data_IF_056972214797
#
_entry.id   IF_056972214797
#
_cell.length_a   1.000
_cell.length_b   1.000
_cell.length_c   1.000
_cell.angle_alpha   90.00
_cell.angle_beta   90.00
_cell.angle_gamma   90.00
#
_symmetry.space_group_name_H-M   'P 1'
#
loop_
_entity.id
_entity.type
_entity.pdbx_description
1 polymer ?
#
# COMPACT_ATOMS: atom_id res chain seq x y z
N UNK A 1 32.26 21.12 -69.83
CA UNK A 1 32.23 22.48 -69.66
C UNK A 1 30.83 23.00 -69.71
N UNK A 2 31.25 23.89 -68.44
CA UNK A 2 29.90 24.87 -68.58
C UNK A 2 28.55 24.66 -67.91
N UNK A 3 27.79 25.03 -66.81
CA UNK A 3 27.86 25.82 -66.02
C UNK A 3 26.80 25.55 -65.01
N UNK A 4 26.93 26.12 -63.63
CA UNK A 4 26.91 25.83 -61.83
C UNK A 4 25.74 26.85 -62.12
N UNK A 5 24.51 27.15 -61.23
CA UNK A 5 24.06 27.90 -60.42
C UNK A 5 23.10 27.26 -59.12
N UNK A 6 23.36 27.76 -58.35
CA UNK A 6 22.53 27.05 -57.10
C UNK A 6 20.86 27.84 -56.74
N UNK A 7 20.64 27.03 -56.33
CA UNK A 7 18.95 27.16 -54.90
C UNK A 7 18.77 28.85 -54.02
N UNK A 8 17.29 28.89 -54.32
CA UNK A 8 16.53 28.31 -52.80
C UNK A 8 15.97 27.84 -52.85
N UNK A 9 15.18 27.12 -51.33
CA UNK A 9 13.85 26.68 -51.22
C UNK A 9 12.77 27.30 -51.16
N UNK A 10 11.45 27.03 -51.92
CA UNK A 10 9.99 27.55 -51.05
C UNK A 10 9.54 26.57 -49.65
N UNK A 11 9.17 26.47 -48.56
CA UNK A 11 8.31 25.98 -48.07
C UNK A 11 6.94 25.62 -48.75
N UNK A 12 5.97 25.04 -48.72
CA UNK A 12 4.86 24.67 -48.60
C UNK A 12 4.47 24.00 -47.50
N UNK A 13 2.81 24.98 -47.41
CA UNK A 13 2.34 24.65 -46.24
C UNK A 13 1.08 23.44 -46.60
N UNK A 14 1.20 22.57 -45.28
CA UNK A 14 -0.48 21.45 -45.15
C UNK A 14 -1.58 22.09 -46.00
N UNK A 15 -1.84 20.73 -47.27
CA UNK A 15 -3.37 20.94 -47.52
C UNK A 15 -3.89 20.07 -46.19
N UNK A 16 -4.81 20.31 -45.27
CA UNK A 16 -5.48 19.92 -44.66
C UNK A 16 -7.09 19.30 -45.35
N UNK A 17 -7.50 18.37 -45.32
CA UNK A 17 -9.16 18.02 -46.24
C UNK A 17 -10.05 18.16 -45.13
N UNK A 18 -11.34 18.67 -45.70
CA UNK A 18 -12.41 19.62 -45.86
C UNK A 18 -13.20 19.26 -44.81
N UNK A 19 -12.86 18.43 -43.63
CA UNK A 19 -13.86 18.11 -42.77
C UNK A 19 -13.68 18.50 -41.22
N UNK A 20 -12.42 19.20 -40.73
CA UNK A 20 -11.98 19.21 -39.59
C UNK A 20 -12.28 20.77 -39.53
N UNK A 21 -12.75 21.61 -40.14
CA UNK A 21 -13.49 22.90 -40.20
C UNK A 21 -14.56 23.31 -40.11
N UNK A 22 -15.28 22.04 -40.65
CA UNK A 22 -17.12 22.20 -40.19
C UNK A 22 -17.72 21.72 -38.79
N UNK A 23 -16.61 20.70 -37.78
CA UNK A 23 -16.76 20.92 -35.85
C UNK A 23 -16.42 21.47 -35.36
N UNK A 24 -15.77 22.93 -35.64
CA UNK A 24 -15.77 23.84 -34.65
C UNK A 24 -16.86 25.10 -34.59
N UNK A 25 -17.85 25.08 -35.47
CA UNK A 25 -18.53 26.33 -35.76
C UNK A 25 -20.77 26.25 -34.04
N UNK A 26 -20.13 25.48 -33.67
CA UNK A 26 -21.40 25.31 -32.64
C UNK A 26 -21.25 26.01 -31.50
N UNK A 27 -21.60 26.93 -31.14
CA UNK A 27 -21.46 27.95 -29.69
C UNK A 27 -22.12 27.16 -28.46
N UNK A 28 -21.50 27.47 -27.29
CA UNK A 28 -21.93 27.74 -25.72
C UNK A 28 -21.98 28.64 -25.41
N UNK A 29 -23.07 29.20 -25.32
CA UNK A 29 -22.57 30.79 -24.66
C UNK A 29 -22.41 31.57 -23.54
N UNK A 30 -21.63 32.44 -23.77
CA UNK A 30 -21.65 33.49 -23.15
C UNK A 30 -21.66 33.87 -21.54
N UNK A 31 -21.62 34.93 -21.25
CA UNK A 31 -21.43 35.97 -20.16
C UNK A 31 -20.13 36.86 -20.34
N UNK A 32 -19.81 37.92 -20.45
CA UNK A 32 -19.70 39.15 -20.55
C UNK A 32 -19.61 40.13 -19.44
N UNK A 33 -18.72 40.68 -19.62
CA UNK A 33 -18.02 42.32 -19.24
C UNK A 33 -16.97 42.64 -20.44
N UNK A 34 -17.42 43.33 -21.04
CA UNK A 34 -17.88 45.23 -21.09
C UNK A 34 -16.13 45.57 -20.40
N UNK A 35 -15.47 46.05 -21.47
CA UNK A 35 -15.30 47.21 -22.60
C UNK A 35 -15.30 48.82 -21.84
N UNK A 36 -14.00 49.51 -21.72
CA UNK A 36 -13.68 51.04 -22.20
C UNK A 36 -12.53 51.51 -21.92
N UNK A 37 -11.88 52.17 -22.86
CA UNK A 37 -11.41 53.61 -22.71
C UNK A 37 -9.67 53.65 -23.80
N UNK A 38 -9.82 54.51 -23.97
CA UNK A 38 -8.62 55.34 -24.78
C UNK A 38 -7.31 56.48 -24.15
N UNK A 39 -6.28 56.46 -24.28
CA UNK A 39 -5.79 57.70 -24.67
C UNK A 39 -4.57 58.38 -23.73
N UNK A 40 -3.16 58.22 -24.10
CA UNK A 40 -2.27 59.31 -23.73
C UNK A 40 -1.52 59.26 -22.49
N UNK A 41 -0.44 59.25 -22.31
CA UNK A 41 0.88 60.11 -21.82
C UNK A 41 1.94 59.80 -21.18
N UNK A 42 3.25 59.93 -22.11
CA UNK A 42 4.65 60.27 -21.28
C UNK A 42 5.73 59.16 -20.52
N UNK A 43 6.50 58.94 -21.59
CA UNK A 43 8.30 58.23 -21.02
C UNK A 43 8.49 58.05 -19.44
N UNK A 44 8.77 56.71 -19.68
CA UNK A 44 10.28 56.47 -18.60
C UNK A 44 11.18 55.60 -18.86
N UNK A 45 11.92 55.15 -19.19
CA UNK A 45 12.59 54.23 -19.97
C UNK A 45 13.51 53.11 -18.91
N UNK A 46 12.16 52.31 -18.99
CA UNK A 46 13.42 51.19 -18.07
C UNK A 46 13.38 50.24 -18.80
N UNK A 47 14.91 50.01 -18.87
CA UNK A 47 15.44 48.57 -20.02
C UNK A 47 14.94 47.66 -19.21
N UNK A 48 14.32 46.86 -19.94
CA UNK A 48 13.56 45.47 -19.72
C UNK A 48 14.82 44.43 -20.31
N UNK A 49 14.85 43.53 -19.05
CA UNK A 49 15.99 42.65 -19.30
C UNK A 49 15.29 41.78 -20.27
N UNK A 50 16.23 41.16 -21.50
CA UNK A 50 15.73 40.47 -22.90
C UNK A 50 14.91 38.81 -21.92
N UNK A 51 13.56 39.10 -21.74
CA UNK A 51 12.67 37.66 -21.62
C UNK A 51 13.29 36.97 -22.34
N UNK A 52 14.00 36.08 -22.25
CA UNK A 52 14.84 34.58 -22.32
C UNK A 52 13.47 33.58 -22.57
N UNK A 53 13.49 33.49 -23.38
CA UNK A 53 12.25 32.10 -24.07
C UNK A 53 12.14 31.37 -23.00
N UNK A 54 11.03 30.96 -22.19
CA UNK A 54 10.94 29.84 -21.02
C UNK A 54 11.60 28.72 -21.76
N UNK A 55 12.63 28.29 -20.54
CA UNK A 55 13.58 26.79 -21.24
C UNK A 55 12.52 26.12 -21.39
N UNK A 56 12.57 25.23 -22.77
CA UNK A 56 11.29 24.02 -22.93
C UNK A 56 11.47 23.09 -21.26
N UNK A 57 10.44 22.96 -21.35
CA UNK A 57 10.66 22.07 -20.38
C UNK A 57 11.14 20.43 -20.98
N UNK A 58 12.44 20.12 -19.93
CA UNK A 58 13.03 19.05 -20.20
C UNK A 58 11.99 17.63 -20.36
N UNK A 59 11.84 17.56 -21.69
CA UNK A 59 11.36 16.24 -21.82
C UNK A 59 11.89 15.33 -20.58
N UNK A 60 10.62 14.92 -19.57
CA UNK A 60 10.70 14.15 -18.64
C UNK A 60 11.16 13.07 -19.32
N UNK A 61 12.33 12.22 -18.81
CA UNK A 61 12.37 10.44 -19.36
C UNK A 61 11.63 9.54 -18.39
N UNK A 62 11.25 8.81 -19.43
CA UNK A 62 10.28 7.78 -19.39
C UNK A 62 10.78 6.69 -18.20
N UNK A 63 11.94 7.15 -17.50
CA UNK A 63 12.57 6.54 -16.45
C UNK A 63 11.92 7.64 -14.82
N UNK A 64 11.99 8.79 -15.14
CA UNK A 64 11.47 10.02 -13.67
C UNK A 64 10.62 9.54 -13.08
N UNK A 65 10.56 9.77 -12.28
CA UNK A 65 9.62 9.51 -10.89
C UNK A 65 8.43 10.46 -11.53
N UNK A 66 7.08 10.08 -10.81
CA UNK A 66 5.85 11.26 -11.36
C UNK A 66 5.89 12.22 -10.56
N UNK A 67 5.13 13.56 -10.55
CA UNK A 67 5.37 14.76 -9.92
C UNK A 67 5.28 14.23 -8.86
N UNK A 68 3.91 13.72 -7.99
CA UNK A 68 3.31 13.49 -6.71
C UNK A 68 4.77 12.89 -5.93
N UNK A 69 5.82 11.89 -6.68
CA UNK A 69 7.04 11.97 -5.64
C UNK A 69 8.00 13.70 -5.20
N UNK A 70 7.85 14.57 -6.52
CA UNK A 70 8.78 15.32 -5.77
C UNK A 70 8.14 16.31 -4.84
N UNK A 71 9.07 16.72 -3.70
CA UNK A 71 8.65 17.64 -2.64
C UNK A 71 8.58 18.97 -3.40
N UNK A 72 7.59 19.75 -2.82
CA UNK A 72 6.82 20.91 -3.42
C UNK A 72 7.77 21.71 -2.13
N UNK A 73 8.03 21.24 -1.06
CA UNK A 73 8.24 21.61 0.83
C UNK A 73 6.86 21.29 1.65
N UNK A 74 7.99 21.40 2.99
CA UNK A 74 6.87 20.69 3.95
C UNK A 74 5.81 20.89 4.19
N UNK A 75 5.28 22.11 3.96
CA UNK A 75 4.21 22.56 4.42
C UNK A 75 3.43 21.95 3.51
N UNK A 76 3.61 22.43 2.04
CA UNK A 76 2.85 22.39 0.69
C UNK A 76 2.26 20.67 1.12
N UNK A 77 3.53 19.77 1.50
CA UNK A 77 3.29 18.43 1.46
C UNK A 77 2.53 17.94 2.12
N UNK A 78 2.71 18.14 3.66
CA UNK A 78 1.91 18.25 4.91
C UNK A 78 0.07 18.52 4.60
N UNK A 79 0.12 19.87 4.16
CA UNK A 79 -1.52 20.00 3.15
C UNK A 79 -1.98 19.41 2.29
N UNK A 80 -1.22 18.72 1.99
CA UNK A 80 -1.83 18.10 0.24
C UNK A 80 -2.02 16.81 0.74
N UNK A 81 -1.52 16.16 1.82
CA UNK A 81 -1.45 14.38 2.07
C UNK A 81 -0.20 13.95 1.16
N UNK A 82 0.49 14.89 0.72
CA UNK A 82 2.11 14.36 -0.27
C UNK A 82 2.88 13.50 0.27
N UNK A 83 2.54 14.08 1.89
CA UNK A 83 4.18 13.45 3.20
C UNK A 83 4.04 12.06 3.23
N UNK A 84 3.39 11.76 2.92
CA UNK A 84 2.59 9.91 2.64
C UNK A 84 3.83 9.59 1.40
N UNK A 85 4.08 10.65 0.56
CA UNK A 85 4.67 9.77 -0.95
C UNK A 85 5.85 10.52 -0.79
N UNK A 86 6.44 11.04 0.24
CA UNK A 86 7.51 12.06 -0.11
C UNK A 86 8.93 11.66 1.59
N UNK A 87 9.62 11.04 1.35
CA UNK A 87 10.58 10.55 2.31
C UNK A 87 10.52 11.02 3.40
N UNK A 88 11.36 12.93 2.66
CA UNK A 88 12.01 13.25 3.72
C UNK A 88 10.63 14.69 4.44
N UNK A 89 9.37 14.56 3.88
CA UNK A 89 8.15 14.63 5.03
C UNK A 89 7.66 14.00 5.39
N UNK A 90 7.71 12.61 5.66
CA UNK A 90 7.69 11.42 6.60
C UNK A 90 8.47 11.77 7.38
N UNK A 91 9.69 11.71 7.31
CA UNK A 91 10.80 11.71 8.54
C UNK A 91 10.38 12.90 9.63
N UNK A 92 10.39 13.88 8.71
CA UNK A 92 10.25 14.85 9.62
C UNK A 92 8.99 14.58 10.45
N UNK A 93 8.18 14.45 9.92
CA UNK A 93 6.57 13.88 10.63
C UNK A 93 6.72 12.67 12.02
N UNK A 94 7.39 11.44 11.41
CA UNK A 94 8.02 10.33 12.01
C UNK A 94 8.73 11.04 13.51
N UNK A 95 10.30 12.25 13.28
CA UNK A 95 11.00 12.57 14.15
C UNK A 95 10.11 13.68 15.27
N UNK A 96 9.38 13.87 15.16
CA UNK A 96 8.55 15.04 16.26
C UNK A 96 8.26 14.69 17.33
N UNK A 97 7.79 13.30 17.98
CA UNK A 97 7.41 12.46 19.05
C UNK A 97 8.74 12.29 18.98
N UNK A 98 9.98 11.51 18.70
CA UNK A 98 11.34 11.35 19.33
C UNK A 98 11.85 12.23 19.65
N UNK A 99 11.49 13.76 19.40
CA UNK A 99 12.00 14.93 19.71
C UNK A 99 11.59 15.78 20.87
N UNK A 100 10.11 15.44 20.91
CA UNK A 100 9.43 15.88 21.96
C UNK A 100 9.53 15.04 23.00
N UNK A 101 9.80 13.86 22.93
CA UNK A 101 10.31 12.99 23.99
C UNK A 101 11.48 13.37 24.71
N UNK A 102 12.41 13.16 24.05
CA UNK A 102 13.84 13.91 24.37
C UNK A 102 13.73 14.90 25.28
N UNK A 103 13.37 15.82 24.64
CA UNK A 103 13.12 17.21 25.19
C UNK A 103 11.98 17.33 26.36
N UNK A 104 10.87 16.77 26.67
CA UNK A 104 10.74 16.49 27.88
C UNK A 104 11.67 15.64 28.95
N UNK A 105 12.14 14.71 28.65
CA UNK A 105 13.02 14.68 29.34
C UNK A 105 14.21 15.30 30.09
N UNK A 106 14.77 15.90 29.35
CA UNK A 106 15.89 17.14 29.20
C UNK A 106 14.96 17.97 30.00
N UNK A 107 14.12 18.49 30.19
CA UNK A 107 13.28 19.58 30.60
C UNK A 107 12.97 19.09 32.25
N UNK A 108 12.94 17.50 32.68
CA UNK A 108 12.55 16.74 34.20
C UNK A 108 13.87 17.00 34.49
N UNK A 109 15.11 16.58 33.78
CA UNK A 109 16.49 16.19 34.02
C UNK A 109 16.95 17.82 34.47
N UNK A 110 16.48 18.96 33.94
CA UNK A 110 17.17 20.25 34.31
C UNK A 110 16.18 20.87 35.14
N UNK A 111 15.15 19.78 35.82
CA UNK A 111 14.48 20.46 36.89
C UNK A 111 12.97 22.00 36.45
N UNK A 112 13.21 21.98 35.17
CA UNK A 112 12.60 22.64 34.41
C UNK A 112 10.83 21.91 34.81
N UNK A 113 10.54 20.39 34.63
CA UNK A 113 9.53 20.05 35.11
C UNK A 113 9.82 19.24 36.62
N UNK A 114 8.59 19.52 37.34
CA UNK A 114 8.86 18.40 38.57
C UNK A 114 9.24 17.15 38.06
N UNK A 115 10.09 16.31 38.96
CA UNK A 115 10.58 14.91 38.95
C UNK A 115 9.41 14.18 39.24
N UNK A 116 9.31 13.12 38.79
CA UNK A 116 8.05 12.12 38.10
C UNK A 116 6.94 12.46 37.51
N UNK A 117 7.24 13.99 36.37
CA UNK A 117 6.08 14.35 35.40
C UNK A 117 6.25 12.64 34.36
N UNK A 118 4.91 12.41 33.72
CA UNK A 118 5.09 11.45 33.13
C UNK A 118 5.30 12.17 31.45
N UNK A 119 6.07 11.33 30.70
CA UNK A 119 6.41 11.61 29.38
C UNK A 119 4.93 11.43 28.38
N UNK A 120 4.37 12.16 27.77
CA UNK A 120 3.31 12.03 26.93
C UNK A 120 3.36 11.52 26.05
N UNK A 121 4.89 11.72 25.27
CA UNK A 121 5.08 11.03 23.91
C UNK A 121 5.39 9.61 23.42
N UNK A 122 5.42 9.09 24.90
CA UNK A 122 6.39 7.74 25.24
C UNK A 122 5.37 6.95 24.37
N UNK A 123 3.62 7.16 24.72
CA UNK A 123 2.99 6.23 23.88
C UNK A 123 2.81 6.89 22.52
N UNK A 124 4.02 7.33 21.61
CA UNK A 124 3.51 7.27 20.51
C UNK A 124 4.79 6.73 19.72
N UNK A 125 6.14 6.02 20.42
CA UNK A 125 7.06 5.39 20.29
C UNK A 125 7.22 4.50 20.95
N UNK A 126 6.56 3.89 22.22
CA UNK A 126 6.45 2.74 22.65
C UNK A 126 5.26 1.83 23.20
N UNK A 127 5.26 0.96 22.66
CA UNK A 127 3.74 -0.61 23.29
C UNK A 127 3.83 0.21 24.48
N UNK A 128 2.12 -0.14 25.15
CA UNK A 128 1.79 0.22 26.32
C UNK A 128 0.92 -0.75 26.84
N UNK A 129 0.67 -0.40 28.35
CA UNK A 129 -0.47 -1.67 28.82
C UNK A 129 0.38 -2.78 29.58
N UNK A 130 2.18 -2.77 29.91
CA UNK A 130 2.85 -3.09 30.85
C UNK A 130 2.10 -3.53 32.24
N UNK A 131 2.52 -5.27 32.24
CA UNK A 131 2.14 -5.47 33.35
C UNK A 131 3.19 -5.58 34.39
N UNK A 132 2.96 -6.20 35.96
CA UNK A 132 3.89 -6.09 37.01
C UNK A 132 4.81 -7.84 36.39
N UNK A 133 4.44 -8.42 36.06
CA UNK A 133 5.28 -9.68 35.47
C UNK A 133 5.99 -9.52 34.23
N UNK A 134 6.01 -8.44 33.37
CA UNK A 134 6.86 -8.13 32.46
C UNK A 134 5.89 -8.41 30.97
N UNK A 135 5.18 -8.90 31.05
CA UNK A 135 3.74 -9.14 30.13
C UNK A 135 3.40 -7.89 29.62
N UNK A 136 2.36 -8.17 28.57
CA UNK A 136 1.81 -7.09 27.88
C UNK A 136 0.19 -7.01 27.92
N UNK A 137 -0.73 -6.06 28.24
CA UNK A 137 -2.03 -6.40 27.35
C UNK A 137 -2.39 -4.96 26.61
N UNK A 138 -3.82 -5.04 26.28
CA UNK A 138 -4.37 -3.96 25.72
C UNK A 138 -4.67 -2.23 26.16
N UNK A 139 -4.07 -1.74 25.66
CA UNK A 139 -4.35 0.09 25.65
C UNK A 139 -4.73 0.88 25.51
N UNK A 140 -5.28 1.99 25.38
CA UNK A 140 -6.26 3.13 24.73
C UNK A 140 -4.85 3.61 24.01
N UNK A 141 -3.67 3.58 24.69
CA UNK A 141 -2.47 4.40 24.03
C UNK A 141 -1.75 3.23 23.08
N UNK A 142 -2.18 2.61 22.81
CA UNK A 142 -2.01 1.49 21.24
C UNK A 142 -2.26 2.76 20.07
N UNK A 143 -3.26 2.91 20.21
CA UNK A 143 -4.20 4.03 19.59
C UNK A 143 -2.79 5.32 19.24
N UNK A 144 -2.21 5.90 19.78
CA UNK A 144 -1.41 6.50 19.81
C UNK A 144 0.01 6.06 18.99
N UNK A 145 0.33 4.72 19.52
CA UNK A 145 1.59 4.03 18.95
C UNK A 145 1.17 3.56 17.20
N UNK A 146 -0.12 3.14 16.92
CA UNK A 146 -1.04 2.94 15.72
C UNK A 146 -0.81 4.21 15.21
N UNK A 147 -1.03 5.34 15.49
CA UNK A 147 -1.07 6.66 14.59
C UNK A 147 0.51 7.01 14.29
N UNK A 148 1.46 7.41 15.30
CA UNK A 148 2.86 7.47 15.00
C UNK A 148 3.09 6.19 13.91
N UNK A 149 3.45 5.04 13.66
CA UNK A 149 3.61 4.31 13.43
C UNK A 149 3.21 3.80 11.75
N UNK A 150 1.98 4.42 11.25
CA UNK A 150 1.40 4.73 9.90
C UNK A 150 2.15 6.00 9.59
N UNK A 151 2.75 6.62 10.38
CA UNK A 151 3.88 7.56 9.45
C UNK A 151 5.24 6.73 9.24
N UNK A 152 5.56 6.06 10.18
CA UNK A 152 6.60 5.43 10.23
C UNK A 152 6.46 4.74 8.63
N UNK A 153 5.25 3.52 8.33
CA UNK A 153 5.87 2.70 7.50
C UNK A 153 5.75 3.84 6.45
N UNK A 154 4.89 4.56 6.14
CA UNK A 154 4.79 5.81 5.01
C UNK A 154 6.59 6.46 4.73
N UNK A 155 7.33 6.72 5.45
CA UNK A 155 8.78 6.81 5.38
C UNK A 155 9.25 5.58 4.98
N UNK A 156 9.20 4.61 5.49
CA UNK A 156 9.65 3.39 5.07
C UNK A 156 9.27 3.28 3.97
N UNK A 157 8.44 2.91 3.45
CA UNK A 157 7.86 2.89 2.06
C UNK A 157 8.43 3.56 0.76
N UNK A 158 8.53 5.02 1.21
CA UNK A 158 9.07 6.00 -0.14
C UNK A 158 10.22 5.73 0.14
N UNK A 159 11.33 5.38 1.63
CA UNK A 159 12.20 5.03 1.75
C UNK A 159 12.89 4.09 0.54
N UNK A 160 12.44 2.87 0.84
CA UNK A 160 13.16 1.89 -0.23
C UNK A 160 12.54 2.01 -1.34
N UNK A 161 11.26 2.43 -1.46
CA UNK A 161 10.99 2.50 -3.08
C UNK A 161 12.07 3.05 -3.39
N UNK A 162 12.49 4.59 -3.69
CA UNK A 162 12.54 5.55 -4.11
C UNK A 162 14.68 4.75 -4.22
N UNK A 163 15.12 4.77 -3.07
CA UNK A 163 16.14 4.64 -3.05
C UNK A 163 16.99 3.36 -2.88
N UNK A 164 16.56 2.26 -2.84
CA UNK A 164 16.90 0.94 -3.04
C UNK A 164 16.24 0.16 -3.94
N UNK A 165 14.93 0.02 -4.11
CA UNK A 165 13.77 -0.91 -5.54
C UNK A 165 14.38 0.04 -6.63
N UNK A 166 14.53 1.55 -6.87
CA UNK A 166 14.45 1.93 -7.94
C UNK A 166 15.81 1.78 -8.71
N UNK A 167 17.32 1.85 -8.15
CA UNK A 167 18.38 2.11 -8.38
C UNK A 167 18.33 0.37 -8.75
N UNK A 168 17.64 -0.29 -8.03
CA UNK A 168 17.75 -2.02 -8.56
C UNK A 168 17.08 -2.44 -9.79
N UNK A 169 15.79 -1.65 -9.73
CA UNK A 169 15.45 -2.11 -11.12
C UNK A 169 15.96 -1.18 -12.14
N UNK A 170 16.86 -0.43 -11.97
CA UNK A 170 17.34 0.61 -13.31
C UNK A 170 18.66 -0.66 -13.71
N UNK A 171 19.36 -0.97 -12.69
CA UNK A 171 20.72 -1.88 -12.82
C UNK A 171 19.82 -3.50 -12.97
N UNK A 172 18.56 -3.98 -12.76
CA UNK A 172 18.12 -4.96 -13.67
C UNK A 172 17.98 -4.81 -15.17
N UNK A 173 18.51 -3.53 -15.83
CA UNK A 173 17.61 -3.51 -17.11
C UNK A 173 15.85 -3.13 -17.14
N UNK A 174 15.41 -3.30 -16.50
CA UNK A 174 13.69 -2.74 -16.53
C UNK A 174 14.07 -1.11 -16.90
N UNK A 175 12.55 -0.80 -17.84
CA UNK A 175 12.21 0.16 -18.70
C UNK A 175 11.14 0.65 -18.51
N UNK A 176 10.51 1.88 -18.97
CA UNK A 176 9.53 2.32 -18.90
C UNK A 176 8.27 2.00 -17.86
N UNK A 177 7.43 1.82 -17.98
CA UNK A 177 5.61 1.78 -17.25
C UNK A 177 5.84 0.41 -16.11
N UNK A 178 7.13 -0.53 -16.64
CA UNK A 178 7.31 -1.73 -15.84
C UNK A 178 8.06 -1.42 -14.63
N UNK A 179 8.51 0.10 -14.69
CA UNK A 179 9.50 0.22 -13.69
C UNK A 179 8.77 0.39 -11.73
N UNK A 180 7.57 1.06 -11.98
CA UNK A 180 6.66 1.47 -11.07
C UNK A 180 5.96 0.44 -10.48
N UNK A 181 5.63 -0.63 -11.04
CA UNK A 181 5.25 -2.18 -11.19
C UNK A 181 5.88 -2.73 -10.11
N UNK A 182 7.32 -3.03 -10.84
CA UNK A 182 8.47 -3.37 -10.25
C UNK A 182 8.55 -3.29 -8.39
N UNK A 183 8.33 -1.44 -8.36
CA UNK A 183 8.48 -0.95 -7.16
C UNK A 183 7.32 -1.32 -6.53
N UNK A 184 6.17 -1.52 -6.80
CA UNK A 184 5.05 -1.85 -5.96
C UNK A 184 5.25 -3.45 -5.36
N UNK A 185 5.85 -4.04 -6.52
CA UNK A 185 5.80 -6.01 -5.88
C UNK A 185 7.43 -5.89 -5.54
N UNK A 186 7.93 -5.01 -5.47
CA UNK A 186 9.57 -5.14 -4.33
C UNK A 186 8.92 -4.80 -3.48
N UNK A 187 8.50 -3.57 -2.91
CA UNK A 187 8.02 -3.43 -1.62
C UNK A 187 7.13 -3.94 -0.84
N UNK A 188 6.28 -4.43 -1.78
CA UNK A 188 5.87 -6.22 -1.30
C UNK A 188 6.56 -7.48 -0.92
N UNK A 189 7.52 -7.95 -1.93
CA UNK A 189 8.58 -8.58 -1.02
C UNK A 189 9.36 -8.17 -0.12
N UNK A 190 9.74 -7.24 0.13
CA UNK A 190 10.62 -6.80 1.51
C UNK A 190 9.80 -6.47 2.52
N UNK A 191 8.48 -6.15 2.62
CA UNK A 191 7.52 -5.92 3.71
C UNK A 191 7.51 -7.62 4.17
N UNK A 192 6.70 -8.03 3.38
CA UNK A 192 6.23 -9.67 3.58
C UNK A 192 7.13 -10.27 3.94
N UNK A 193 8.49 -10.49 3.48
CA UNK A 193 9.51 -10.91 3.88
C UNK A 193 10.41 -10.78 5.16
N UNK A 194 10.32 -9.32 5.42
CA UNK A 194 10.60 -9.01 7.38
C UNK A 194 9.37 -9.60 8.00
N UNK A 195 8.07 -9.16 7.61
CA UNK A 195 7.35 -9.27 8.84
C UNK A 195 6.31 -10.60 8.94
N UNK A 196 6.53 -11.54 7.38
CA UNK A 196 6.07 -12.75 7.62
C UNK A 196 7.37 -13.80 8.24
N UNK A 197 8.55 -13.39 8.26
CA UNK A 197 9.55 -14.23 8.95
C UNK A 197 9.63 -13.78 10.66
N UNK A 198 8.92 -12.63 11.03
CA UNK A 198 9.14 -11.90 12.41
C UNK A 198 7.77 -12.26 13.12
N UNK A 199 6.47 -13.07 11.71
CA UNK A 199 5.29 -13.66 12.28
C UNK A 199 5.71 -15.39 12.77
N UNK A 200 6.30 -15.69 11.90
CA UNK A 200 6.96 -17.15 12.24
C UNK A 200 7.36 -17.50 13.55
N UNK A 201 8.74 -16.37 13.83
CA UNK A 201 9.38 -16.16 14.94
C UNK A 201 8.45 -16.25 15.96
N UNK A 202 7.25 -15.46 15.62
CA UNK A 202 6.52 -15.13 17.04
C UNK A 202 5.63 -16.48 17.17
N UNK A 203 4.57 -16.77 16.43
CA UNK A 203 3.92 -17.98 16.53
C UNK A 203 4.78 -19.06 17.44
N UNK A 204 6.01 -19.12 16.97
CA UNK A 204 6.69 -20.45 17.39
C UNK A 204 6.77 -20.20 18.78
N UNK A 205 6.53 -18.64 19.63
CA UNK A 205 7.13 -18.80 20.48
C UNK A 205 5.27 -18.77 21.17
N UNK A 206 4.13 -18.88 20.48
CA UNK A 206 2.92 -19.43 20.78
C UNK A 206 2.68 -21.04 21.07
N UNK A 207 1.67 -21.27 21.68
CA UNK A 207 1.13 -22.73 21.98
C UNK A 207 0.58 -23.33 20.67
N UNK A 208 0.31 -22.19 19.85
CA UNK A 208 -0.70 -22.62 18.59
C UNK A 208 0.63 -22.89 17.75
N UNK A 209 2.30 -23.28 17.66
CA UNK A 209 2.88 -23.02 16.91
C UNK A 209 2.73 -25.59 16.78
N UNK A 210 2.44 -25.58 15.55
CA UNK A 210 1.80 -25.35 14.09
C UNK A 210 0.70 -25.20 13.60
N UNK A 211 -0.16 -24.28 13.61
CA UNK A 211 -1.75 -24.39 13.53
C UNK A 211 -2.12 -25.55 14.85
N UNK A 212 -1.92 -25.55 15.91
CA UNK A 212 -2.58 -26.11 16.70
C UNK A 212 -3.84 -25.25 16.97
N UNK A 213 -4.47 -25.42 16.90
CA UNK A 213 -6.07 -24.30 16.42
C UNK A 213 -6.71 -24.56 17.64
N UNK A 214 -6.99 -25.73 18.49
CA UNK A 214 -7.36 -25.95 20.07
C UNK A 214 -6.97 -24.61 21.11
N UNK A 215 -5.19 -24.13 20.76
CA UNK A 215 -5.13 -23.12 21.91
C UNK A 215 -5.63 -21.63 21.19
N UNK A 216 -6.32 -21.60 20.09
CA UNK A 216 -6.78 -20.40 20.31
C UNK A 216 -8.06 -20.09 20.93
N UNK A 217 -8.88 -21.73 21.89
CA UNK A 217 -9.64 -21.25 22.57
C UNK A 217 -9.41 -22.01 23.98
N UNK A 218 -8.62 -22.94 24.25
CA UNK A 218 -7.75 -23.02 25.93
C UNK A 218 -7.31 -21.92 26.06
N UNK A 219 -7.54 -21.78 27.51
CA UNK A 219 -7.33 -20.83 28.58
C UNK A 219 -7.31 -19.12 28.04
N UNK A 220 -8.54 -19.10 26.64
CA UNK A 220 -8.94 -17.93 26.98
C UNK A 220 -9.69 -17.10 27.75
N UNK A 221 -9.71 -15.74 27.79
CA UNK A 221 -8.93 -14.94 27.17
C UNK A 221 -7.43 -14.43 27.46
N UNK A 222 -6.99 -14.70 26.15
CA UNK A 222 -5.03 -14.77 26.50
C UNK A 222 -5.45 -12.93 26.24
N UNK A 223 -5.18 -12.72 27.68
CA UNK A 223 -4.63 -10.86 27.83
C UNK A 223 -3.14 -10.79 28.36
N UNK A 224 -2.19 -11.66 28.23
CA UNK A 224 -1.18 -11.78 28.84
C UNK A 224 -0.71 -11.71 26.99
N UNK A 225 0.31 -10.99 26.85
CA UNK A 225 0.97 -11.01 25.46
C UNK A 225 2.34 -10.88 25.61
N UNK A 226 3.38 -11.70 25.32
CA UNK A 226 4.88 -11.30 25.17
C UNK A 226 5.17 -10.14 24.17
N UNK A 227 6.20 -9.33 24.97
CA UNK A 227 6.80 -8.11 23.87
C UNK A 227 6.71 -8.08 22.50
N UNK A 228 6.99 -9.01 22.27
CA UNK A 228 7.16 -9.68 20.75
C UNK A 228 6.24 -9.98 20.23
N UNK A 229 4.94 -10.59 20.97
CA UNK A 229 3.70 -10.62 20.23
C UNK A 229 3.02 -9.42 20.23
N UNK A 230 3.12 -8.52 21.25
CA UNK A 230 2.36 -6.94 21.01
C UNK A 230 2.88 -5.84 19.64
N UNK A 231 4.50 -6.01 20.29
CA UNK A 231 4.73 -4.76 19.13
C UNK A 231 4.66 -5.91 17.62
N UNK A 232 4.75 -7.30 17.39
CA UNK A 232 4.49 -7.44 15.78
C UNK A 232 2.70 -6.89 15.58
N UNK A 233 2.08 -7.18 16.24
CA UNK A 233 0.91 -7.09 16.25
C UNK A 233 0.36 -5.71 15.76
N UNK A 234 0.85 -4.83 16.70
CA UNK A 234 0.70 -3.54 16.52
C UNK A 234 1.43 -2.77 15.39
N UNK A 235 2.41 -3.35 14.77
CA UNK A 235 3.62 -3.08 13.86
C UNK A 235 2.73 -3.45 12.73
N UNK A 236 1.76 -4.83 12.62
CA UNK A 236 1.20 -5.08 11.12
C UNK A 236 0.08 -3.95 11.10
N UNK A 237 -1.03 -3.71 12.32
CA UNK A 237 -1.98 -3.45 12.02
C UNK A 237 -1.94 -1.40 11.90
N UNK A 238 -0.53 -0.78 12.03
CA UNK A 238 -0.28 0.24 11.13
C UNK A 238 0.19 -0.04 10.05
N UNK A 239 0.74 -1.22 9.57
CA UNK A 239 1.02 -1.36 8.12
C UNK A 239 -0.42 -1.29 7.34
N UNK A 240 -1.63 -2.16 7.86
CA UNK A 240 -2.54 -2.43 7.23
C UNK A 240 -3.55 -0.71 6.79
N UNK A 241 -3.10 0.00 8.42
CA UNK A 241 -4.10 1.21 7.85
C UNK A 241 -3.61 2.01 7.15
N UNK A 242 -2.44 1.90 7.40
CA UNK A 242 -1.39 3.16 6.21
C UNK A 242 -1.58 2.52 4.78
N UNK A 243 -1.79 0.90 4.77
CA UNK A 243 -2.04 0.31 3.07
C UNK A 243 -3.69 1.02 2.94
N UNK A 244 -4.20 0.71 3.97
CA UNK A 244 -5.90 1.13 3.43
C UNK A 244 -5.99 2.59 2.92
N UNK A 245 -4.97 3.79 3.77
CA UNK A 245 -5.50 4.92 3.29
C UNK A 245 -4.58 5.12 2.05
N UNK A 246 -3.63 5.11 2.07
CA UNK A 246 -3.26 4.56 0.48
C UNK A 246 -3.93 4.25 -0.52
N UNK A 247 -4.65 3.00 -0.46
CA UNK A 247 -5.97 2.35 -1.43
C UNK A 247 -6.77 3.66 -1.59
N UNK A 248 -7.02 3.88 -0.16
CA UNK A 248 -8.36 5.15 0.18
C UNK A 248 -8.55 6.31 -0.87
N UNK A 249 -7.23 6.69 -0.91
CA UNK A 249 -7.15 8.12 -1.30
C UNK A 249 -6.42 7.93 -3.02
N UNK A 250 -6.50 6.88 -3.36
CA UNK A 250 -6.42 6.07 -4.83
C UNK A 250 -5.24 6.49 -5.34
N UNK A 251 -3.72 6.49 -4.65
CA UNK A 251 -2.69 7.11 -4.88
C UNK A 251 -1.78 6.12 -6.05
N UNK A 252 -2.49 4.49 -6.22
CA UNK A 252 -2.18 3.86 -6.73
C UNK A 252 -3.40 3.68 -7.64
N UNK A 253 -2.95 3.54 -9.30
CA UNK A 253 -3.87 3.62 -10.33
C UNK A 253 -4.75 2.19 -9.79
N UNK A 254 -6.04 2.58 -9.55
CA UNK A 254 -7.22 0.88 -9.81
C UNK A 254 -6.91 0.14 -10.44
N UNK A 255 -6.86 -1.02 -10.39
CA UNK A 255 -6.81 -2.39 -11.02
C UNK A 255 -8.15 -2.81 -11.55
N UNK A 256 -8.41 -3.83 -12.25
CA UNK A 256 -9.77 -4.61 -12.71
C UNK A 256 -10.00 -5.32 -11.30
N UNK A 257 -9.76 -5.55 -10.11
CA UNK A 257 -10.44 -5.97 -9.33
C UNK A 257 -10.01 -4.90 -7.85
N UNK A 258 -10.39 -3.85 -7.73
CA UNK A 258 -10.09 -2.65 -6.99
C UNK A 258 -11.29 -3.00 -5.59
N UNK A 259 -12.39 -3.37 -6.39
CA UNK A 259 -13.52 -3.74 -5.71
C UNK A 259 -13.66 -5.07 -4.33
N UNK A 260 -12.98 -5.69 -5.48
CA UNK A 260 -12.38 -6.82 -4.13
C UNK A 260 -11.09 -6.80 -3.00
N UNK A 261 -10.38 -6.14 -3.49
CA UNK A 261 -9.24 -5.27 -2.84
C UNK A 261 -9.41 -4.66 -2.14
N UNK A 262 -11.04 -3.68 -2.30
CA UNK A 262 -11.11 -2.92 -1.09
C UNK A 262 -11.99 -3.56 0.01
N UNK A 263 -12.91 -4.44 -0.60
CA UNK A 263 -13.22 -5.51 0.28
C UNK A 263 -12.86 -6.06 1.13
N UNK A 264 -11.54 -7.09 1.00
CA UNK A 264 -10.52 -7.48 1.32
C UNK A 264 -9.76 -6.53 2.24
N UNK A 265 -9.17 -5.15 2.37
CA UNK A 265 -8.72 -3.79 3.12
C UNK A 265 -10.11 -4.22 4.66
N UNK A 266 -11.30 -4.01 4.36
CA UNK A 266 -12.17 -4.09 5.40
C UNK A 266 -12.11 -5.02 5.99
N UNK A 267 -12.29 -5.99 5.51
CA UNK A 267 -12.28 -7.43 6.06
C UNK A 267 -10.78 -7.48 7.02
N UNK A 268 -10.04 -6.89 6.07
CA UNK A 268 -8.55 -7.54 7.04
C UNK A 268 -8.33 -6.59 8.44
N UNK A 269 -9.11 -5.12 8.21
CA UNK A 269 -9.19 -4.46 9.41
C UNK A 269 -10.08 -4.73 10.76
N UNK A 270 -11.01 -5.30 9.96
CA UNK A 270 -12.28 -5.25 10.80
C UNK A 270 -11.39 -6.98 11.52
N UNK A 271 -10.86 -7.89 11.32
CA UNK A 271 -10.03 -8.73 12.01
C UNK A 271 -8.89 -9.03 12.74
N UNK A 272 -8.19 -7.58 12.65
CA UNK A 272 -7.30 -7.07 12.98
C UNK A 272 -7.82 -6.58 14.45
N UNK A 273 -8.26 -5.32 14.12
CA UNK A 273 -8.92 -4.64 15.18
C UNK A 273 -9.99 -5.61 16.29
N UNK A 274 -10.97 -6.56 15.78
CA UNK A 274 -11.80 -7.11 16.74
C UNK A 274 -10.83 -7.88 17.24
N UNK A 275 -9.94 -9.35 16.35
CA UNK A 275 -9.14 -10.46 17.48
C UNK A 275 -7.73 -9.52 18.12
N UNK A 276 -7.61 -8.22 18.24
CA UNK A 276 -6.94 -7.35 19.40
C UNK A 276 -8.06 -7.29 20.35
N UNK A 277 -9.20 -6.78 19.98
CA UNK A 277 -9.98 -6.26 20.92
C UNK A 277 -10.73 -7.24 22.07
N UNK A 278 -10.40 -8.63 21.16
CA UNK A 278 -11.24 -9.66 22.00
C UNK A 278 -10.14 -11.05 22.41
N UNK A 279 -9.19 -10.87 22.58
CA UNK A 279 -7.64 -11.27 23.14
C UNK A 279 -7.91 -12.37 22.25
N UNK A 280 -8.15 -12.31 20.79
CA UNK A 280 -7.24 -13.62 19.88
C UNK A 280 -6.53 -12.88 19.30
N UNK A 281 -5.40 -12.86 20.12
CA UNK A 281 -4.44 -12.17 18.65
C UNK A 281 -3.63 -13.83 18.24
N UNK A 282 -4.02 -14.53 19.02
CA UNK A 282 -3.28 -16.04 18.38
C UNK A 282 -4.12 -16.18 16.94
N UNK A 283 -4.99 -16.05 16.99
CA UNK A 283 -5.93 -16.09 15.84
C UNK A 283 -5.34 -15.07 14.68
N UNK A 284 -5.20 -13.73 15.16
CA UNK A 284 -4.82 -12.66 13.77
C UNK A 284 -3.38 -13.12 13.76
N UNK A 285 -2.81 -13.70 14.46
CA UNK A 285 -1.12 -14.18 14.42
C UNK A 285 -1.21 -15.42 13.54
N UNK A 286 -1.69 -16.44 13.52
CA UNK A 286 -2.11 -17.23 12.43
C UNK A 286 -2.59 -16.93 11.20
N UNK A 287 -3.21 -16.01 10.76
CA UNK A 287 -4.26 -15.62 9.62
C UNK A 287 -2.49 -14.66 9.00
N UNK A 288 -2.41 -13.98 9.59
CA UNK A 288 -1.29 -13.01 9.48
C UNK A 288 -0.04 -13.87 8.82
N UNK A 289 0.50 -14.95 9.00
CA UNK A 289 1.48 -16.03 8.75
C UNK A 289 0.73 -16.69 7.67
N UNK A 290 -0.04 -16.55 7.71
CA UNK A 290 -0.81 -17.34 6.15
C UNK A 290 -1.04 -16.61 4.78
N UNK A 291 -1.41 -15.57 5.37
CA UNK A 291 -1.59 -14.13 4.17
C UNK A 291 -0.12 -13.60 3.82
N UNK A 292 0.90 -13.32 4.82
CA UNK A 292 2.30 -12.92 4.26
C UNK A 292 3.37 -13.71 3.92
N UNK A 293 3.14 -15.07 3.76
CA UNK A 293 4.08 -16.50 3.41
C UNK A 293 3.72 -16.06 2.11
N UNK A 294 2.77 -16.69 1.89
CA UNK A 294 2.12 -16.53 0.55
C UNK A 294 2.28 -15.46 -0.57
N UNK A 295 2.15 -13.76 0.52
CA UNK A 295 2.09 -13.16 -0.76
C UNK A 295 3.47 -12.56 -0.91
N UNK A 296 4.63 -13.07 -0.15
CA UNK A 296 6.30 -12.90 -0.38
C UNK A 296 6.29 -13.54 -1.89
N UNK A 297 5.74 -14.54 -1.85
CA UNK A 297 5.95 -15.43 -3.01
C UNK A 297 5.56 -14.87 -4.48
N UNK A 298 3.94 -14.49 -3.88
CA UNK A 298 3.31 -14.06 -5.19
C UNK A 298 3.94 -12.76 -6.01
N UNK A 299 4.24 -11.66 -4.71
CA UNK A 299 5.46 -10.44 -5.20
C UNK A 299 6.65 -10.36 -5.79
N UNK A 300 7.13 -12.12 -4.99
CA UNK A 300 8.51 -12.53 -6.11
C UNK A 300 8.46 -13.09 -7.17
N UNK A 301 7.07 -13.92 -7.89
CA UNK A 301 6.86 -14.28 -9.11
C UNK A 301 6.49 -12.99 -10.09
N UNK A 302 6.40 -11.61 -10.09
CA UNK A 302 5.86 -10.91 -9.99
C UNK A 302 7.22 -9.95 -10.58
N UNK A 303 7.95 -9.84 -9.61
CA UNK A 303 9.22 -9.19 -9.98
C UNK A 303 10.01 -10.03 -10.59
N UNK A 304 10.25 -11.50 -10.98
CA UNK A 304 10.85 -12.17 -11.57
C UNK A 304 10.16 -12.11 -12.61
N UNK A 305 8.78 -12.32 -13.17
CA UNK A 305 8.12 -11.90 -14.34
C UNK A 305 8.64 -10.47 -15.24
N UNK A 306 9.16 -9.47 -13.95
CA UNK A 306 9.30 -8.02 -14.77
C UNK A 306 10.89 -8.35 -15.23
N UNK A 307 11.66 -8.53 -15.14
CA UNK A 307 13.03 -8.51 -14.97
C UNK A 307 13.62 -9.93 -16.01
N UNK A 308 12.90 -10.92 -16.42
CA UNK A 308 12.69 -12.29 -17.27
C UNK A 308 11.79 -13.20 -17.18
N UNK A 309 11.00 -12.60 -18.24
CA UNK A 309 9.45 -14.11 -18.43
C UNK A 309 9.79 -15.29 -18.51
N UNK A 310 10.87 -15.84 -18.92
CA UNK A 310 11.75 -17.10 -18.80
C UNK A 310 11.75 -17.43 -17.45
N UNK A 311 12.30 -16.78 -16.57
CA UNK A 311 12.63 -17.11 -15.63
C UNK A 311 11.51 -17.16 -14.54
N UNK A 312 10.27 -16.88 -14.91
CA UNK A 312 8.98 -16.57 -14.04
C UNK A 312 8.59 -17.97 -13.66
N UNK A 313 8.16 -18.98 -14.70
CA UNK A 313 7.54 -20.01 -14.55
C UNK A 313 7.75 -21.10 -13.28
N UNK A 314 8.86 -21.35 -13.17
CA UNK A 314 9.22 -22.23 -11.91
C UNK A 314 8.87 -21.14 -10.66
N UNK A 315 8.83 -20.20 -10.43
CA UNK A 315 8.24 -19.09 -9.16
C UNK A 315 7.10 -19.18 -9.45
N UNK A 316 6.52 -18.79 -10.37
CA UNK A 316 4.83 -18.88 -10.32
C UNK A 316 4.15 -20.47 -9.95
N UNK A 317 5.25 -21.31 -10.07
CA UNK A 317 4.44 -22.93 -10.07
C UNK A 317 4.76 -22.73 -8.40
N UNK A 318 6.02 -22.75 -7.67
CA UNK A 318 6.06 -22.80 -6.75
C UNK A 318 4.89 -22.12 -5.50
N UNK A 319 4.97 -20.68 -6.21
CA UNK A 319 3.94 -19.66 -5.29
C UNK A 319 2.16 -20.25 -5.63
N UNK A 320 1.98 -20.76 -6.41
CA UNK A 320 0.90 -21.78 -6.38
C UNK A 320 0.80 -22.49 -5.28
N UNK A 321 1.59 -23.78 -5.06
CA UNK A 321 1.58 -24.34 -3.92
C UNK A 321 1.93 -24.25 -2.86
N UNK A 322 2.76 -22.61 -2.61
CA UNK A 322 2.52 -21.84 -1.24
C UNK A 322 1.26 -21.55 -1.20
N UNK A 323 0.49 -20.88 -2.31
CA UNK A 323 -0.60 -19.86 -2.10
C UNK A 323 -1.96 -21.19 -1.66
N UNK A 324 -1.88 -22.41 -2.48
CA UNK A 324 -3.11 -23.45 -1.98
C UNK A 324 -2.89 -23.68 -0.62
N UNK A 325 -1.30 -24.51 0.04
CA UNK A 325 -0.96 -24.48 1.53
C UNK A 325 -1.16 -23.56 2.50
N UNK A 326 -0.93 -22.39 2.54
CA UNK A 326 -0.84 -21.41 3.26
C UNK A 326 -2.66 -20.08 2.83
N UNK A 327 -3.21 -20.34 1.98
CA UNK A 327 -4.16 -19.33 2.21
C UNK A 327 -5.26 -20.40 2.04
N UNK A 328 -5.34 -21.50 1.25
CA UNK A 328 -7.15 -22.56 1.50
C UNK A 328 -6.54 -23.33 2.79
N UNK A 329 -5.58 -24.30 2.40
CA UNK A 329 -5.63 -25.47 3.69
C UNK A 329 -5.44 -24.91 4.36
N UNK A 330 -4.50 -24.48 5.15
CA UNK A 330 -4.50 -23.28 6.86
C UNK A 330 -5.82 -22.82 7.60
N UNK A 331 -6.32 -22.05 6.33
CA UNK A 331 -7.25 -20.78 6.27
C UNK A 331 -8.94 -21.70 6.69
N UNK A 332 -8.71 -22.97 5.52
CA UNK A 332 -9.69 -23.77 6.12
C UNK A 332 -9.74 -24.13 7.37
N UNK A 333 -8.82 -25.13 8.13
CA UNK A 333 -8.38 -25.48 9.15
C UNK A 333 -8.45 -24.25 10.04
N UNK A 334 -8.19 -23.24 10.30
CA UNK A 334 -9.05 -21.98 11.02
C UNK A 334 -10.47 -21.92 11.22
N UNK A 335 -10.70 -21.70 10.12
CA UNK A 335 -12.01 -21.71 10.22
C UNK A 335 -13.02 -23.45 10.15
N UNK A 336 -12.48 -24.02 10.68
CA UNK A 336 -12.92 -25.26 11.02
C UNK A 336 -12.42 -25.17 12.40
N UNK A 337 -11.92 -24.47 12.85
CA UNK A 337 -11.67 -24.57 14.80
C UNK A 337 -12.58 -23.77 14.77
N UNK A 338 -12.42 -22.56 14.45
CA UNK A 338 -14.14 -21.75 14.79
C UNK A 338 -15.04 -22.40 15.19
N UNK A 339 -15.60 -23.44 13.74
CA UNK A 339 -16.78 -24.13 13.88
C UNK A 339 -17.12 -25.13 14.59
N UNK A 340 -15.92 -26.03 15.18
CA UNK A 340 -15.81 -26.66 16.07
C UNK A 340 -15.20 -26.83 17.45
N UNK A 341 -13.97 -26.04 17.61
CA UNK A 341 -13.07 -25.98 18.97
C UNK A 341 -13.63 -24.53 19.30
N UNK A 342 -14.33 -23.88 19.12
CA UNK A 342 -15.38 -22.95 20.21
C UNK A 342 -15.93 -22.78 21.33
N UNK A 343 -16.23 -24.27 21.77
CA UNK A 343 -16.60 -24.57 22.95
C UNK A 343 -15.31 -24.85 23.61
N UNK A 344 -14.40 -24.97 23.25
CA UNK A 344 -12.94 -25.43 24.08
C UNK A 344 -12.88 -23.97 25.44
N UNK A 345 -13.29 -22.66 25.10
CA UNK A 345 -13.72 -21.81 25.43
C UNK A 345 -14.69 -22.25 27.35
N UNK A 346 -14.09 -21.64 28.43
CA UNK A 346 -14.62 -21.87 29.21
C UNK A 346 -16.11 -21.16 29.67
N UNK A 347 -16.92 -22.19 29.70
CA UNK A 347 -18.58 -21.30 29.74
C UNK A 347 -18.90 -20.36 30.37
N UNK A 348 -18.18 -19.81 31.34
CA UNK A 348 -18.07 -18.47 32.02
C UNK A 348 -17.79 -17.31 31.08
N UNK A 349 -16.79 -17.39 29.99
CA UNK A 349 -15.59 -16.27 28.99
C UNK A 349 -16.89 -16.57 28.44
N UNK A 350 -17.76 -17.35 27.79
CA UNK A 350 -18.46 -17.15 26.71
C UNK A 350 -20.28 -17.04 26.72
N UNK A 351 -20.75 -16.29 27.76
CA UNK A 351 -22.46 -16.54 28.20
C UNK A 351 -22.96 -14.88 28.52
N UNK A 352 -21.96 -13.62 28.21
CA UNK A 352 -22.39 -12.44 28.56
C UNK A 352 -21.18 -11.86 27.68
N UNK A 353 -21.85 -10.88 26.89
CA UNK A 353 -21.22 -9.86 26.03
C UNK A 353 -21.85 -8.50 26.33
N UNK A 354 -20.50 -7.72 27.43
CA UNK A 354 -20.57 -6.93 27.92
C UNK A 354 -19.02 -6.42 28.13
N UNK A 355 -18.77 -5.50 26.76
CA UNK A 355 -17.41 -4.89 26.51
C UNK A 355 -17.11 -4.19 27.77
N UNK A 356 -18.07 -3.38 28.27
CA UNK A 356 -17.19 -2.28 29.18
C UNK A 356 -16.95 -2.52 30.66
N UNK A 357 -17.38 -4.06 30.78
CA UNK A 357 -16.98 -4.92 31.39
C UNK A 357 -15.61 -6.03 31.12
N UNK A 358 -15.31 -5.86 29.80
CA UNK A 358 -13.81 -6.53 29.53
C UNK A 358 -14.69 -7.78 29.01
N UNK A 359 -16.13 -8.30 28.77
CA UNK A 359 -16.56 -9.59 28.74
C UNK A 359 -17.29 -9.66 27.58
N UNK A 360 -16.38 -10.11 26.32
CA UNK A 360 -16.68 -9.82 24.64
C UNK A 360 -17.07 -11.18 24.11
N UNK A 361 -17.17 -12.60 24.51
CA UNK A 361 -18.14 -13.58 24.12
C UNK A 361 -19.03 -14.07 25.09
N UNK A 362 -20.07 -14.37 23.90
CA UNK A 362 -21.44 -14.53 23.83
C UNK A 362 -21.74 -16.20 22.49
N UNK A 363 -22.43 -16.62 22.91
CA UNK A 363 -22.99 -17.91 21.72
C UNK A 363 -22.99 -17.34 20.20
N UNK A 364 -23.20 -16.47 19.84
CA UNK A 364 -23.22 -15.58 18.59
C UNK A 364 -22.16 -15.25 18.26
N UNK A 365 -20.93 -14.75 19.08
CA UNK A 365 -19.72 -14.66 18.89
C UNK A 365 -18.86 -15.09 18.13
N UNK A 366 -19.18 -16.51 18.25
CA UNK A 366 -18.91 -17.85 17.30
C UNK A 366 -19.18 -17.22 15.54
N UNK A 367 -20.15 -16.77 15.31
CA UNK A 367 -20.59 -16.33 14.17
C UNK A 367 -20.00 -15.09 13.25
N UNK A 368 -19.56 -13.88 14.39
CA UNK A 368 -18.59 -12.61 14.68
C UNK A 368 -17.16 -13.05 14.03
N UNK A 369 -16.54 -14.09 14.43
CA UNK A 369 -15.51 -14.54 14.17
C UNK A 369 -15.58 -15.30 12.59
N UNK A 370 -16.35 -16.56 12.38
CA UNK A 370 -16.17 -16.98 11.58
C UNK A 370 -16.69 -16.40 10.39
N UNK A 371 -17.84 -15.68 10.31
CA UNK A 371 -17.73 -14.78 8.57
C UNK A 371 -16.95 -14.30 7.92
N UNK A 372 -16.42 -13.16 8.91
CA UNK A 372 -15.14 -12.12 8.35
C UNK A 372 -13.84 -13.16 7.99
N UNK A 373 -13.59 -14.36 8.38
CA UNK A 373 -12.47 -15.70 8.00
C UNK A 373 -13.13 -16.34 6.93
N UNK A 374 -14.22 -16.12 6.97
CA UNK A 374 -15.54 -17.06 5.58
C UNK A 374 -15.10 -15.96 4.58
N UNK A 375 -15.55 -14.77 4.80
CA UNK A 375 -15.37 -13.72 3.86
C UNK A 375 -14.15 -13.22 3.34
N UNK A 376 -12.75 -13.40 3.77
CA UNK A 376 -11.46 -13.28 3.57
C UNK A 376 -11.03 -14.63 2.75
N UNK A 377 -11.74 -16.07 3.17
CA UNK A 377 -11.50 -17.12 2.49
C UNK A 377 -11.82 -17.12 0.95
N UNK A 378 -13.73 -16.54 0.68
CA UNK A 378 -14.22 -16.94 -0.36
C UNK A 378 -12.95 -15.24 -1.29
N UNK A 379 -12.52 -14.19 -0.87
CA UNK A 379 -11.78 -13.15 -1.70
C UNK A 379 -10.71 -13.72 -2.36
N UNK A 380 -9.92 -14.84 -1.13
CA UNK A 380 -8.84 -15.23 -1.97
C UNK A 380 -9.60 -16.68 -3.00
N UNK A 381 -10.13 -16.86 -2.70
CA UNK A 381 -10.73 -17.86 -4.02
C UNK A 381 -10.96 -17.43 -5.17
N UNK A 382 -11.57 -16.14 -5.39
CA UNK A 382 -11.87 -15.43 -6.33
C UNK A 382 -10.69 -15.48 -6.63
N UNK A 383 -9.40 -14.73 -6.00
CA UNK A 383 -7.54 -14.72 -6.51
C UNK A 383 -7.19 -16.27 -7.10
N UNK A 384 -7.66 -17.41 -6.29
CA UNK A 384 -7.13 -18.59 -6.93
C UNK A 384 -7.79 -19.36 -8.41
N UNK A 385 -9.25 -18.90 -8.63
CA UNK A 385 -9.56 -19.01 -9.69
C UNK A 385 -8.71 -18.06 -10.97
N UNK A 386 -8.11 -17.09 -10.50
CA UNK A 386 -7.67 -16.24 -11.67
C UNK A 386 -6.37 -17.14 -11.57
N UNK A 387 -5.66 -17.22 -10.73
CA UNK A 387 -4.03 -18.19 -10.56
C UNK A 387 -4.29 -19.23 -11.27
N UNK A 388 -5.24 -19.56 -10.91
CA UNK A 388 -5.58 -21.14 -12.20
C UNK A 388 -5.83 -20.65 -13.51
N UNK A 389 -6.26 -19.77 -13.88
CA UNK A 389 -6.63 -19.66 -14.97
C UNK A 389 -5.82 -19.23 -15.77
N UNK A 390 -4.51 -18.23 -15.06
CA UNK A 390 -3.43 -18.36 -15.77
C UNK A 390 -2.90 -19.06 -16.38
N UNK A 391 -2.42 -20.06 -14.75
CA UNK A 391 -1.88 -21.25 -14.44
C UNK A 391 -2.13 -22.54 -16.08
N UNK A 392 -3.75 -22.25 -16.08
CA UNK A 392 -3.82 -23.04 -16.93
C UNK A 392 -3.25 -22.51 -19.13
N UNK A 393 -3.64 -21.46 -18.68
CA UNK A 393 -3.14 -20.88 -20.17
C UNK A 393 -1.47 -20.54 -20.72
N UNK A 394 -1.05 -20.58 -19.14
CA UNK A 394 0.68 -20.71 -19.17
C UNK A 394 1.29 -22.27 -19.59
N UNK A 395 0.34 -23.64 -19.05
CA UNK A 395 0.50 -24.72 -19.38
C UNK A 395 0.30 -25.14 -20.87
N UNK A 396 -1.17 -24.49 -21.57
CA UNK A 396 -1.58 -25.39 -22.61
C UNK A 396 -1.51 -24.37 -23.87
N UNK A 397 -1.25 -22.79 -23.77
CA UNK A 397 -1.22 -21.87 -24.68
C UNK A 397 0.47 -21.38 -24.55
N UNK A 398 1.19 -22.03 -23.71
CA UNK A 398 2.31 -21.00 -23.45
C UNK A 398 2.52 -19.27 -23.38
N UNK A 399 0.94 -18.99 -23.09
CA UNK A 399 1.22 -17.42 -22.82
C UNK A 399 0.98 -17.49 -21.27
N UNK A 400 1.70 -16.66 -20.46
CA UNK A 400 1.78 -16.08 -19.11
C UNK A 400 1.27 -14.68 -18.67
N UNK A 401 0.56 -14.07 -19.38
CA UNK A 401 -0.06 -12.71 -19.09
C UNK A 401 -0.78 -12.85 -18.36
N UNK A 402 -0.73 -12.12 -17.48
CA UNK A 402 -1.92 -11.80 -15.85
C UNK A 402 -2.78 -10.82 -16.52
N UNK A 403 -3.88 -10.86 -16.93
CA UNK A 403 -4.75 -10.22 -17.73
C UNK A 403 -5.09 -9.23 -16.56
N UNK A 404 -4.96 -9.31 -14.83
CA UNK A 404 -5.34 -8.24 -13.95
C UNK A 404 -3.98 -7.36 -14.45
N UNK A 405 -3.30 -7.50 -14.94
CA UNK A 405 -1.83 -6.56 -15.11
C UNK A 405 -2.16 -5.95 -16.89
N UNK A 406 -3.26 -6.46 -17.60
CA UNK A 406 -2.80 -5.98 -18.96
C UNK A 406 -3.39 -4.33 -19.27
N UNK A 407 -3.83 -3.54 -18.60
CA UNK A 407 -4.46 -1.67 -18.53
C UNK A 407 -2.86 -1.67 -17.96
N UNK A 408 -1.58 -1.88 -17.65
CA UNK A 408 -0.52 -1.49 -16.91
C UNK A 408 0.33 -1.48 -18.12
N UNK A 409 0.63 -1.46 -19.41
CA UNK A 409 1.50 -1.71 -20.49
C UNK A 409 0.73 -0.60 -21.86
N UNK A 410 -0.22 0.13 -21.26
CA UNK A 410 -0.68 0.97 -22.43
C UNK A 410 0.22 2.06 -22.30
N UNK A 411 0.68 2.96 -22.75
CA UNK A 411 2.00 3.94 -22.75
C UNK A 411 0.75 4.93 -22.77
N UNK A 412 1.20 6.32 -21.85
CA UNK A 412 0.18 7.27 -21.65
C UNK A 412 0.60 8.22 -22.14
N UNK A 413 -0.26 8.47 -23.58
CA UNK A 413 0.05 8.89 -24.68
C UNK A 413 0.25 8.37 -26.29
N UNK A 414 -0.62 7.57 -26.38
CA UNK A 414 -1.14 6.98 -27.52
C UNK A 414 -2.22 6.59 -28.04
N UNK A 415 -3.55 7.05 -28.69
CA UNK A 415 -4.64 6.69 -29.51
C UNK A 415 -4.26 5.16 -29.95
N UNK A 416 -3.77 4.11 -29.32
CA UNK A 416 -3.53 2.81 -30.17
C UNK A 416 -5.05 2.28 -30.95
N UNK A 417 -4.74 2.85 -32.43
CA UNK A 417 -5.14 2.46 -33.41
C UNK A 417 -5.13 1.12 -33.91
N UNK A 418 -5.85 0.06 -33.52
CA UNK A 418 -5.29 -1.49 -33.64
C UNK A 418 -6.89 -1.79 -33.78
N UNK A 419 -7.75 -1.55 -34.95
CA UNK A 419 -8.68 -2.78 -35.34
C UNK A 419 -8.94 -2.63 -36.82
N UNK A 420 -9.51 -2.97 -37.69
CA UNK A 420 -9.49 -3.23 -38.98
C UNK A 420 -8.04 -3.43 -39.90
N UNK A 421 -7.43 -4.52 -40.66
CA UNK A 421 -6.88 -5.30 -40.96
C UNK A 421 -7.29 -6.60 -41.21
N UNK A 422 -9.05 -7.18 -41.24
CA UNK A 422 -9.07 -8.63 -41.79
C UNK A 422 -10.63 -8.16 -42.55
N UNK A 423 -10.38 -7.80 -43.20
CA UNK A 423 -11.17 -8.00 -44.94
C UNK A 423 -10.44 -8.32 -45.97
N UNK A 424 -9.53 -9.28 -46.88
CA UNK A 424 -9.28 -9.47 -48.20
C UNK A 424 -10.54 -10.44 -48.52
#
# INVERSE_FOLDING_TARGET
MSSSTASPRKANRRRSSSVTNALKQIPLNQQQEQSYGSTHSIQESEVKPLSGKPRPRKRKDANDLPDNYISRGFWDDLKTGRWMLIPSSSLVIFLIPIILYVNHNLLVQYNVLKPGTSNPFKYLLFISGRLPNGTYTKSIYDLAFLANYVVFWSFVRQFVTIHILRPMAIALGIKGGKIMRFLEQGYAVFYFSILGTLGIFVMRGLPTWWYKTEYFWIDYPHKQMTWELKTYYLMQAAYWIQQTILLAAKIEKPRKDFKELVAHHIVTLWLIGWSYNLYLTYIGVSIFVTMDVSDIFLALAKCVNYVSEAASPPFFAFFVGVWSYFRHYLNIWILWSVYTQFNLIDEKERTRFAPLEDKWLDWWMKWQIFVPIFLLQLINLFWYFLIWRILIKAVFYNDLRDERSDDEDEPEGGQTTTEKLKEQ
#
